data_IF_776511050455
#
_entry.id   IF_776511050455
#
_cell.length_a   1.000
_cell.length_b   1.000
_cell.length_c   1.000
_cell.angle_alpha   90.00
_cell.angle_beta   90.00
_cell.angle_gamma   90.00
#
_symmetry.space_group_name_H-M   'P 1'
#
loop_
_entity.id
_entity.type
_entity.pdbx_description
1 polymer ?
#
# COMPACT_ATOMS: atom_id res chain seq x y z
N UNK A 1 3.29 -2.61 -18.62
CA UNK A 1 4.16 -1.00 -18.13
C UNK A 1 4.56 -1.58 -16.75
N UNK A 2 6.35 -0.67 -16.33
CA UNK A 2 6.67 -1.19 -15.37
C UNK A 2 5.47 -0.15 -14.26
N UNK A 3 6.04 -0.40 -12.55
CA UNK A 3 4.95 0.24 -11.56
C UNK A 3 5.08 1.81 -11.89
N UNK A 4 6.44 2.36 -12.18
CA UNK A 4 6.74 4.05 -12.39
C UNK A 4 6.36 4.30 -13.36
N UNK A 5 5.85 3.52 -14.48
CA UNK A 5 4.94 4.12 -15.70
C UNK A 5 3.48 3.83 -15.41
N UNK A 6 3.27 2.98 -14.25
CA UNK A 6 1.74 3.23 -14.49
C UNK A 6 1.40 3.78 -12.61
N UNK A 7 2.38 3.80 -12.08
CA UNK A 7 1.95 5.54 -10.96
C UNK A 7 2.26 6.74 -11.58
N UNK A 8 2.68 6.85 -12.88
CA UNK A 8 3.07 8.51 -13.63
C UNK A 8 1.55 8.39 -14.22
N UNK A 9 1.40 7.36 -14.85
CA UNK A 9 -0.16 7.43 -15.77
C UNK A 9 -1.54 7.56 -14.91
N UNK A 10 -1.38 6.92 -13.45
CA UNK A 10 -2.32 6.68 -12.57
C UNK A 10 -3.46 7.88 -12.76
N UNK A 11 -4.97 7.70 -12.92
CA UNK A 11 -5.81 8.60 -12.55
C UNK A 11 -5.72 9.12 -10.97
N UNK A 12 -6.87 10.02 -10.37
CA UNK A 12 -6.71 10.22 -9.20
C UNK A 12 -7.64 9.05 -8.28
N UNK A 13 -7.98 8.37 -9.03
CA UNK A 13 -8.87 6.87 -8.63
C UNK A 13 -7.74 5.49 -7.96
N UNK A 14 -6.95 5.55 -9.29
CA UNK A 14 -5.91 4.87 -9.26
C UNK A 14 -4.87 5.16 -8.11
N UNK A 15 -4.64 6.32 -8.34
CA UNK A 15 -3.41 7.13 -6.90
C UNK A 15 -3.78 6.94 -5.95
N UNK A 16 -4.95 7.21 -5.23
CA UNK A 16 -5.35 7.07 -3.99
C UNK A 16 -5.92 5.67 -3.69
N UNK A 17 -6.61 5.10 -4.35
CA UNK A 17 -6.14 3.54 -4.12
C UNK A 17 -5.73 2.47 -4.16
N UNK A 18 -4.30 2.80 -5.26
CA UNK A 18 -3.61 1.75 -4.65
C UNK A 18 -1.98 2.34 -3.72
N UNK A 19 -2.06 3.79 -3.62
CA UNK A 19 -2.17 4.30 -1.91
C UNK A 19 -2.20 3.93 -1.33
N UNK A 20 -3.74 3.58 -0.57
CA UNK A 20 -4.45 2.77 0.22
C UNK A 20 -4.00 1.49 0.52
N UNK A 21 -4.32 1.41 -0.62
CA UNK A 21 -3.81 -0.60 -0.54
C UNK A 21 -2.52 -0.78 -0.39
N UNK A 22 -1.13 0.41 -0.64
CA UNK A 22 -0.14 0.07 -0.12
C UNK A 22 -0.01 0.54 1.23
N UNK A 23 -0.66 1.33 1.88
CA UNK A 23 -0.49 1.80 3.35
C UNK A 23 -0.81 0.60 4.13
N UNK A 24 -2.15 -0.08 3.65
CA UNK A 24 -2.33 -1.43 4.53
C UNK A 24 -1.73 -2.52 4.09
N UNK A 25 -0.45 -2.93 3.81
CA UNK A 25 0.30 -3.92 3.82
C UNK A 25 1.42 -3.52 4.95
N UNK A 26 1.60 -1.86 5.27
CA UNK A 26 2.42 -1.89 6.08
C UNK A 26 1.87 -2.09 7.67
N UNK A 27 0.95 -2.57 7.58
CA UNK A 27 -0.01 -2.24 9.08
C UNK A 27 -0.08 -3.93 9.56
N UNK A 28 0.02 -3.77 10.62
CA UNK A 28 0.25 -5.34 11.25
C UNK A 28 -0.79 -5.46 11.36
N UNK A 29 -1.50 -6.89 11.15
CA UNK A 29 -2.86 -7.21 10.68
C UNK A 29 -3.78 -7.89 12.47
N UNK A 30 -4.83 -6.58 12.55
CA UNK A 30 -5.39 -6.92 12.80
C UNK A 30 -6.01 -8.41 13.36
N UNK A 31 -5.72 -8.75 14.96
CA UNK A 31 -6.51 -10.36 15.25
C UNK A 31 -7.47 -10.28 15.24
N UNK A 32 -8.36 -11.77 14.99
CA UNK A 32 -10.37 -11.09 14.66
C UNK A 32 -11.01 -11.26 15.96
N UNK A 33 -11.27 -10.20 15.47
CA UNK A 33 -12.45 -9.11 16.81
C UNK A 33 -11.68 -7.98 17.29
N UNK A 34 -10.90 -7.06 16.88
CA UNK A 34 -9.97 -6.38 17.22
C UNK A 34 -11.12 -5.10 17.05
N UNK A 35 -10.28 -4.00 17.41
CA UNK A 35 -11.23 -2.71 17.46
C UNK A 35 -11.19 -2.54 15.21
N UNK A 36 -12.07 -1.61 15.25
CA UNK A 36 -11.85 -1.29 14.07
C UNK A 36 -11.17 -0.71 13.17
N UNK A 37 -10.39 -1.13 11.74
CA UNK A 37 -9.69 -1.20 11.03
C UNK A 37 -9.21 0.31 10.90
N UNK A 38 -7.96 0.79 11.29
CA UNK A 38 -7.62 1.98 11.31
C UNK A 38 -7.81 2.99 9.37
N UNK A 39 -7.73 2.09 9.09
CA UNK A 39 -7.60 2.46 7.73
C UNK A 39 -9.24 2.56 6.89
N UNK A 40 -9.89 1.83 7.47
CA UNK A 40 -11.32 1.97 6.95
C UNK A 40 -12.08 3.38 6.50
N UNK A 41 -11.90 4.50 7.32
CA UNK A 41 -12.24 5.87 6.83
C UNK A 41 -11.09 6.36 5.77
N UNK A 42 -10.02 6.12 5.66
CA UNK A 42 -9.22 6.27 4.17
C UNK A 42 -9.79 5.55 2.87
N UNK A 43 -10.41 4.30 3.39
CA UNK A 43 -10.93 3.53 2.00
C UNK A 43 -12.48 3.99 1.97
N UNK A 44 -12.89 4.63 2.57
CA UNK A 44 -14.35 5.55 2.19
C UNK A 44 -14.27 6.87 1.73
N UNK A 45 -12.52 7.65 1.84
CA UNK A 45 -12.34 8.48 0.78
C UNK A 45 -11.79 8.25 -0.15
N UNK A 46 -11.31 7.11 -0.26
CA UNK A 46 -11.34 6.77 -1.82
C UNK A 46 -12.20 6.64 -2.83
N UNK A 47 -13.64 5.62 -1.96
CA UNK A 47 -15.27 5.81 -2.40
C UNK A 47 -15.73 6.60 -2.90
N UNK A 48 -15.31 8.33 -2.05
CA UNK A 48 -16.09 9.28 -2.36
C UNK A 48 -14.86 10.32 -2.02
N UNK A 49 -14.34 11.16 -3.60
CA UNK A 49 -13.54 12.20 -3.26
C UNK A 49 -14.14 13.27 -2.40
N UNK A 50 -15.07 13.54 -2.35
CA UNK A 50 -15.48 14.53 -1.25
C UNK A 50 -15.59 14.24 0.22
N UNK A 51 -15.06 13.04 0.72
CA UNK A 51 -15.00 12.74 1.49
C UNK A 51 -13.55 12.81 2.25
N UNK A 52 -12.68 12.94 0.99
CA UNK A 52 -11.41 12.56 1.20
C UNK A 52 -10.75 13.95 2.92
N UNK A 53 -10.61 14.90 2.52
CA UNK A 53 -10.05 15.39 3.69
C UNK A 53 -10.36 14.64 5.15
N UNK A 54 -11.75 14.83 5.19
CA UNK A 54 -12.40 14.61 6.75
C UNK A 54 -11.96 12.99 7.08
N UNK A 55 -11.99 11.67 6.06
CA UNK A 55 -11.81 10.57 6.54
C UNK A 55 -10.32 10.69 6.61
N UNK A 56 -9.47 11.50 5.77
CA UNK A 56 -7.71 11.40 5.85
C UNK A 56 -7.87 11.96 7.76
N UNK A 57 -8.46 12.36 8.08
CA UNK A 57 -8.23 13.21 9.35
C UNK A 57 -8.90 12.04 10.42
N UNK A 58 -9.60 11.29 10.13
CA UNK A 58 -9.81 10.43 10.71
C UNK A 58 -8.91 9.41 11.32
N UNK A 59 -8.82 8.54 9.75
CA UNK A 59 -7.46 8.01 9.49
C UNK A 59 -5.99 8.25 10.53
N UNK A 60 -5.75 9.48 10.15
CA UNK A 60 -4.83 9.95 11.18
C UNK A 60 -5.11 9.82 12.77
N UNK A 61 -6.41 10.25 13.17
CA UNK A 61 -6.21 10.14 14.94
C UNK A 61 -6.05 8.59 15.25
N UNK A 62 -7.24 7.64 13.97
CA UNK A 62 -7.20 5.91 14.34
C UNK A 62 -6.08 5.30 14.66
N UNK A 63 -4.87 6.15 13.78
CA UNK A 63 -3.47 5.32 13.90
C UNK A 63 -2.86 5.81 15.20
N UNK A 64 -2.78 7.07 15.74
CA UNK A 64 -2.48 8.39 16.46
C UNK A 64 -2.60 7.54 18.01
N UNK A 65 -3.79 7.11 17.95
CA UNK A 65 -3.95 6.43 19.40
C UNK A 65 -3.56 5.08 19.69
N UNK A 66 -2.96 4.42 18.33
CA UNK A 66 -2.16 3.15 19.24
C UNK A 66 -1.16 3.31 19.64
N UNK A 67 -0.77 2.51 20.83
CA UNK A 67 0.67 2.65 21.61
C UNK A 67 1.47 1.76 21.10
N UNK A 68 2.90 2.68 21.16
CA UNK A 68 3.67 1.77 20.64
C UNK A 68 3.32 1.16 19.32
N UNK A 69 3.52 1.92 18.45
CA UNK A 69 3.50 1.80 16.97
C UNK A 69 4.69 1.11 16.59
N UNK A 70 4.89 -0.19 16.05
CA UNK A 70 6.26 -0.98 15.95
C UNK A 70 6.79 -0.13 14.46
N UNK A 71 8.36 0.07 13.95
CA UNK A 71 8.25 1.04 12.81
C UNK A 71 7.71 1.08 11.86
N UNK A 72 7.10 -0.09 10.78
CA UNK A 72 6.44 0.25 9.48
C UNK A 72 5.31 1.13 9.70
N UNK A 73 4.12 1.09 11.35
CA UNK A 73 3.09 1.87 11.60
C UNK A 73 3.33 3.61 11.81
N UNK A 74 5.06 3.25 12.11
CA UNK A 74 5.53 5.26 12.43
C UNK A 74 5.60 5.54 11.09
N UNK A 75 6.01 5.01 10.31
CA UNK A 75 6.20 5.36 8.56
C UNK A 75 5.19 5.68 8.06
N UNK A 76 3.62 5.25 8.31
CA UNK A 76 2.88 4.92 7.97
C UNK A 76 2.15 6.49 8.15
N UNK A 77 2.14 6.79 9.67
CA UNK A 77 1.99 7.90 10.10
C UNK A 77 2.19 9.04 9.78
N UNK A 78 3.82 8.92 9.15
CA UNK A 78 4.53 10.03 8.45
C UNK A 78 3.98 10.25 6.59
N UNK A 79 3.37 8.81 6.37
CA UNK A 79 3.00 9.24 5.08
C UNK A 79 1.86 9.40 4.99
N UNK A 80 0.63 9.65 5.78
CA UNK A 80 -0.63 10.05 6.24
C UNK A 80 -0.68 11.17 6.86
N UNK A 81 0.31 11.95 7.43
CA UNK A 81 0.81 13.12 7.98
C UNK A 81 1.00 13.71 6.82
N UNK A 82 1.86 13.49 5.81
CA UNK A 82 2.14 14.49 4.33
C UNK A 82 1.67 13.74 3.07
N UNK A 83 -0.16 13.21 3.34
CA UNK A 83 -1.38 13.04 2.12
C UNK A 83 -2.03 14.39 2.37
N UNK A 84 -1.65 14.81 0.88
CA UNK A 84 -2.75 16.17 0.58
C UNK A 84 -3.37 16.37 0.91
N UNK A 85 -4.36 17.47 1.43
CA UNK A 85 -5.80 17.64 1.30
C UNK A 85 -6.56 17.49 0.54
N UNK A 86 -5.93 17.80 -0.64
CA UNK A 86 -6.80 17.71 -2.04
C UNK A 86 -6.42 16.11 -2.56
N UNK A 87 -7.33 15.70 -2.96
CA UNK A 87 -7.21 14.16 -3.23
C UNK A 87 -6.68 14.42 -5.05
N UNK A 88 -6.01 14.97 -5.17
CA UNK A 88 -5.68 15.50 -7.08
C UNK A 88 -3.95 15.94 -7.17
N UNK A 89 -4.11 15.84 -8.53
CA UNK A 89 -2.20 16.85 -9.18
C UNK A 89 -1.28 16.02 -8.63
N UNK A 90 -0.51 16.41 -8.51
CA UNK A 90 1.37 16.13 -7.93
C UNK A 90 1.56 15.63 -6.81
N UNK A 91 1.33 16.16 -6.04
CA UNK A 91 0.99 15.81 -4.84
C UNK A 91 0.62 14.82 -4.31
N UNK A 92 -0.76 14.24 -5.08
CA UNK A 92 -1.00 13.24 -4.77
C UNK A 92 -0.40 11.58 -5.42
N UNK A 93 0.23 12.23 -6.39
CA UNK A 93 1.27 11.44 -7.70
C UNK A 93 2.40 10.80 -6.52
N UNK A 94 3.11 12.47 -5.89
CA UNK A 94 4.00 11.84 -5.16
C UNK A 94 3.96 10.93 -4.02
N UNK A 95 2.63 11.58 -3.20
CA UNK A 95 2.45 10.87 -1.82
C UNK A 95 2.04 9.11 -2.48
N UNK A 96 1.90 8.98 -3.52
CA UNK A 96 1.28 7.39 -3.86
C UNK A 96 2.38 6.79 -3.84
N UNK A 97 3.46 7.54 -5.05
CA UNK A 97 4.85 6.92 -5.20
C UNK A 97 5.46 6.55 -3.48
N UNK A 98 5.65 7.91 -2.50
CA UNK A 98 5.85 7.58 -1.41
C UNK A 98 5.47 5.86 -0.61
N UNK A 99 3.87 5.89 -1.07
CA UNK A 99 3.25 4.64 -0.40
C UNK A 99 3.90 3.26 -0.54
N UNK A 100 4.15 3.63 -2.17
CA UNK A 100 4.40 2.13 -2.98
C UNK A 100 5.74 2.00 -2.66
N UNK A 101 6.91 2.75 -2.27
CA UNK A 101 8.02 2.50 -1.44
C UNK A 101 8.60 2.08 -0.66
N UNK A 102 7.59 2.88 0.49
CA UNK A 102 7.69 1.87 1.57
C UNK A 102 6.37 0.36 1.77
N UNK A 103 5.77 0.47 0.83
CA UNK A 103 5.27 -1.06 1.12
C UNK A 103 6.16 -2.29 0.73
N UNK A 104 7.35 -1.93 -0.62
CA UNK A 104 7.95 -2.53 -0.94
C UNK A 104 9.29 -2.60 0.01
N UNK A 105 9.78 -1.82 0.86
CA UNK A 105 10.60 -1.61 1.53
C UNK A 105 10.30 -2.53 2.83
N UNK A 106 8.88 -2.46 3.39
CA UNK A 106 8.42 -3.64 4.18
C UNK A 106 8.19 -5.00 3.91
N UNK A 107 8.35 -5.53 2.62
CA UNK A 107 8.11 -6.74 2.19
C UNK A 107 9.68 -7.29 2.16
N UNK A 108 10.97 -5.87 1.38
CA UNK A 108 11.71 -6.56 1.48
C UNK A 108 12.85 -6.85 2.79
N UNK A 109 12.30 -6.18 3.84
CA UNK A 109 12.62 -6.44 5.15
C UNK A 109 12.54 -7.67 5.70
N UNK A 110 11.28 -8.60 5.23
CA UNK A 110 11.36 -9.78 5.57
C UNK A 110 11.15 -11.22 4.59
N UNK A 111 12.34 -10.54 3.39
CA UNK A 111 13.31 -11.78 2.67
C UNK A 111 13.68 -12.17 3.28
N UNK A 112 14.31 -13.53 3.04
CA UNK A 112 15.39 -14.51 3.47
C UNK A 112 15.43 -15.45 1.98
N UNK A 113 16.87 -15.40 1.16
CA UNK A 113 17.94 -14.53 2.23
C UNK A 113 17.66 -12.88 1.03
N UNK A 114 18.19 -12.35 1.98
CA UNK A 114 18.45 -11.03 1.52
C UNK A 114 18.92 -10.76 0.36
N UNK A 115 18.28 -10.01 -1.11
CA UNK A 115 19.02 -9.58 -1.94
C UNK A 115 20.07 -9.02 -1.98
N UNK A 116 21.36 -9.34 -2.49
CA UNK A 116 22.80 -8.61 -2.58
C UNK A 116 22.50 -7.77 -3.71
N UNK A 117 21.63 -7.82 -4.54
CA UNK A 117 21.66 -6.68 -5.85
C UNK A 117 21.41 -4.83 -4.97
N UNK A 118 22.06 -4.15 -5.70
CA UNK A 118 21.98 -2.55 -5.29
C UNK A 118 20.55 -2.54 -5.66
N UNK A 119 19.75 -1.36 -5.04
CA UNK A 119 18.59 -0.56 -5.56
C UNK A 119 17.51 -2.03 -6.05
N UNK A 120 16.93 -2.78 -5.08
CA UNK A 120 16.28 -3.55 -5.49
C UNK A 120 14.51 -3.28 -5.58
N UNK A 121 14.65 -2.45 -4.68
CA UNK A 121 12.96 -1.79 -4.61
C UNK A 121 12.93 -0.70 -6.19
N UNK A 122 13.90 0.04 -6.34
CA UNK A 122 14.06 1.17 -7.38
C UNK A 122 14.24 -0.02 -9.02
N UNK A 123 14.66 -1.33 -8.90
CA UNK A 123 14.48 -2.18 -10.42
C UNK A 123 13.23 -2.84 -10.06
N UNK A 124 13.57 -3.01 -9.23
CA UNK A 124 11.55 -3.98 -9.17
C UNK A 124 10.65 -2.66 -9.51
N UNK A 125 10.52 -1.63 -9.36
CA UNK A 125 9.35 -0.62 -9.42
C UNK A 125 9.83 -0.30 -11.25
N UNK A 126 11.11 -0.34 -11.89
CA UNK A 126 11.32 -0.20 -13.25
C UNK A 126 10.62 -1.62 -13.93
N UNK A 127 10.56 -2.96 -13.53
CA UNK A 127 10.35 -3.62 -13.59
C UNK A 127 11.05 -4.56 -13.99
N UNK A 128 12.32 -4.76 -13.48
CA UNK A 128 13.08 -5.63 -13.42
C UNK A 128 13.57 -6.29 -11.97
N UNK A 129 12.86 -7.70 -11.58
CA UNK A 129 12.32 -8.19 -10.55
C UNK A 129 13.66 -9.17 -10.17
N UNK A 130 15.17 -9.02 -11.29
CA UNK A 130 16.17 -9.94 -10.62
C UNK A 130 16.82 -9.73 -10.15
N UNK A 131 16.79 -10.97 -8.94
CA UNK A 131 17.89 -11.26 -8.09
C UNK A 131 17.14 -10.79 -6.70
N UNK A 132 14.96 -9.85 -6.76
CA UNK A 132 14.56 -9.65 -5.61
C UNK A 132 14.15 -10.97 -4.57
N UNK A 133 13.86 -10.78 -3.69
CA UNK A 133 13.57 -11.91 -2.70
C UNK A 133 11.68 -11.94 -3.19
N UNK A 134 11.13 -12.78 -2.90
CA UNK A 134 9.88 -13.49 -3.52
C UNK A 134 8.85 -12.48 -2.83
N UNK A 135 9.00 -11.82 -1.45
CA UNK A 135 8.05 -10.90 -1.00
C UNK A 135 8.35 -9.38 -1.59
N UNK A 136 9.39 -8.91 -1.52
CA UNK A 136 9.66 -7.76 -2.84
C UNK A 136 8.85 -8.18 -3.86
N UNK A 137 9.48 -9.32 -4.86
CA UNK A 137 8.70 -9.38 -5.99
C UNK A 137 7.02 -9.76 -6.21
N UNK A 138 6.89 -10.41 -5.46
CA UNK A 138 5.44 -10.26 -4.84
C UNK A 138 4.35 -9.13 -4.81
N UNK A 139 4.82 -8.36 -3.93
CA UNK A 139 4.60 -7.04 -3.93
C UNK A 139 4.39 -5.72 -5.36
N UNK A 140 5.32 -5.51 -5.78
CA UNK A 140 5.80 -5.53 -7.25
C UNK A 140 5.09 -5.86 -7.50
N UNK A 141 4.27 -7.22 -7.87
CA UNK A 141 3.66 -8.11 -8.83
C UNK A 141 2.01 -7.30 -8.44
N UNK A 142 1.91 -6.92 -7.14
CA UNK A 142 0.48 -6.90 -6.66
C UNK A 142 0.58 -5.40 -6.66
N UNK A 143 1.17 -4.22 -6.97
CA UNK A 143 1.02 -3.17 -7.03
C UNK A 143 0.64 -3.09 -8.25
N UNK A 144 1.64 -3.64 -9.15
CA UNK A 144 1.40 -3.56 -10.75
C UNK A 144 -0.32 -3.58 -11.07
N UNK A 145 -0.66 -5.23 -10.76
CA UNK A 145 -2.02 -5.28 -11.10
C UNK A 145 -3.41 -4.95 -10.61
N UNK A 146 -2.72 -4.30 -9.60
CA UNK A 146 -3.76 -3.00 -8.80
C UNK A 146 -4.01 -2.00 -9.81
N UNK A 147 -2.83 -1.33 -10.20
CA UNK A 147 -2.68 0.14 -11.33
C UNK A 147 -3.42 -0.39 -12.29
N UNK A 148 -3.21 -1.44 -12.67
CA UNK A 148 -3.43 -1.90 -14.63
C UNK A 148 -5.03 -2.23 -14.40
N UNK A 149 -5.28 -2.97 -13.09
CA UNK A 149 -6.85 -2.98 -13.33
C UNK A 149 -7.42 -1.80 -13.40
N UNK A 150 -7.09 -0.98 -12.36
CA UNK A 150 -7.64 0.32 -11.93
C UNK A 150 -7.78 1.13 -13.46
N UNK A 151 -6.51 1.09 -14.14
CA UNK A 151 -6.48 1.36 -15.65
C UNK A 151 -7.36 1.28 -16.30
N UNK A 152 -7.64 -0.29 -16.49
CA UNK A 152 -8.72 -0.74 -17.54
C UNK A 152 -10.23 -0.39 -17.19
N UNK A 153 -10.49 0.60 -16.03
CA UNK A 153 -11.99 1.07 -15.97
C UNK A 153 -11.68 2.10 -16.12
N UNK A 154 -13.30 2.30 -17.16
CA UNK A 154 -13.76 3.75 -17.71
C UNK A 154 -13.36 5.15 -17.08
N UNK A 155 -13.16 5.89 -17.58
CA UNK A 155 -13.32 7.52 -16.86
C UNK A 155 -14.29 7.43 -16.33
N UNK A 156 -15.71 7.56 -17.19
CA UNK A 156 -16.85 7.67 -16.74
C UNK A 156 -17.46 6.52 -15.39
N UNK A 157 -16.68 6.07 -14.92
CA UNK A 157 -16.64 5.05 -14.11
C UNK A 157 -17.03 6.11 -12.88
N UNK A 158 -17.79 5.64 -11.41
CA UNK A 158 -17.65 5.96 -10.01
C UNK A 158 -16.42 6.20 -9.41
N UNK A 159 -16.61 6.74 -8.56
CA UNK A 159 -14.51 6.83 -8.06
C UNK A 159 -14.31 5.95 -6.96
N UNK A 160 -15.39 5.13 -6.73
CA UNK A 160 -15.63 4.00 -6.40
C UNK A 160 -15.24 2.23 -6.70
N UNK A 161 -15.04 2.80 -8.16
CA UNK A 161 -15.13 1.42 -9.47
C UNK A 161 -14.03 1.09 -8.93
N UNK A 162 -13.95 -0.95 -9.30
CA UNK A 162 -12.57 -1.19 -8.56
C UNK A 162 -12.09 -1.20 -7.03
N UNK A 163 -12.82 -0.50 -6.23
CA UNK A 163 -12.05 -1.04 -4.64
C UNK A 163 -12.50 -2.19 -4.07
N UNK A 164 -13.46 -2.97 -4.37
CA UNK A 164 -13.76 -3.93 -3.69
C UNK A 164 -12.24 -5.18 -4.14
N UNK A 165 -12.17 -4.95 -5.38
CA UNK A 165 -11.40 -6.15 -6.27
C UNK A 165 -10.22 -5.76 -5.26
N UNK A 166 -9.32 -4.25 -5.24
CA UNK A 166 -8.29 -3.96 -4.32
C UNK A 166 -8.17 -4.52 -2.93
N UNK A 167 -9.64 -3.99 -2.65
CA UNK A 167 -9.37 -4.25 -1.08
C UNK A 167 -8.77 -6.11 -1.06
N UNK A 168 -10.27 -7.04 -1.81
CA UNK A 168 -9.81 -8.06 -2.14
C UNK A 168 -8.56 -9.26 -2.12
N UNK A 169 -7.59 -7.83 -3.01
CA UNK A 169 -6.50 -8.61 -3.15
C UNK A 169 -5.05 -7.83 -2.22
N UNK A 170 -5.92 -6.79 -1.63
CA UNK A 170 -4.79 -6.38 -0.24
C UNK A 170 -4.96 -7.34 0.60
N UNK A 171 -6.16 -7.70 1.22
CA UNK A 171 -6.32 -8.94 2.18
C UNK A 171 -5.91 -10.30 1.70
N UNK A 172 -6.06 -10.72 0.52
CA UNK A 172 -5.09 -12.33 0.08
C UNK A 172 -3.45 -11.70 0.15
N UNK A 173 -3.34 -11.14 0.01
CA UNK A 173 -1.93 -10.91 0.07
C UNK A 173 -1.27 -10.80 1.67
N UNK A 174 -2.16 -10.37 2.45
CA UNK A 174 -2.09 -10.09 3.99
C UNK A 174 -1.46 -11.46 4.74
N UNK A 175 -2.69 -11.95 4.06
CA UNK A 175 -2.50 -13.71 4.88
C UNK A 175 -0.95 -14.28 4.47
N UNK A 176 -0.85 -14.20 3.35
CA UNK A 176 0.67 -14.37 2.67
C UNK A 176 2.12 -14.07 3.74
N UNK A 177 2.07 -12.65 3.97
CA UNK A 177 3.08 -11.64 4.35
C UNK A 177 3.04 -12.57 5.85
N UNK A 178 1.50 -12.52 6.86
CA UNK A 178 1.78 -13.02 8.06
C UNK A 178 2.27 -14.76 7.87
N UNK A 179 2.02 -15.50 6.85
CA UNK A 179 2.46 -17.01 7.12
C UNK A 179 4.20 -16.57 6.67
N UNK A 180 4.84 -16.18 5.61
CA UNK A 180 6.15 -15.55 5.67
C UNK A 180 6.82 -15.36 6.68
N UNK A 181 6.02 -14.35 7.77
CA UNK A 181 7.02 -13.96 9.35
C UNK A 181 6.47 -15.05 9.95
N UNK A 182 5.60 -15.60 10.52
CA UNK A 182 5.40 -16.26 11.19
C UNK A 182 6.58 -17.70 11.30
N UNK A 183 6.94 -18.22 9.52
CA UNK A 183 7.89 -18.99 9.32
C UNK A 183 9.19 -18.83 9.74
N UNK A 184 9.07 -17.54 9.69
CA UNK A 184 11.07 -16.57 9.84
C UNK A 184 10.98 -16.79 11.24
N UNK A 185 10.16 -16.66 12.06
CA UNK A 185 9.75 -16.30 13.51
C UNK A 185 10.67 -17.73 14.06
N UNK A 186 10.22 -18.91 13.95
CA UNK A 186 10.24 -20.22 13.92
C UNK A 186 11.89 -20.60 13.78
N UNK A 187 12.05 -20.02 12.43
CA UNK A 187 13.77 -20.55 12.19
C UNK A 187 14.41 -19.90 12.86
N UNK A 188 13.73 -18.71 13.68
CA UNK A 188 15.11 -17.76 13.98
C UNK A 188 14.46 -18.15 15.69
N UNK A 189 13.95 -18.98 15.97
CA UNK A 189 13.69 -19.65 17.87
C UNK A 189 14.13 -20.94 17.98
#
# INVERSE_FOLDING_TARGET
>A
MSLLELIAAADERGLAAGAAACLERCLPQPAPGDEPDPLRPLWAGCADPRLWPARLAETRAALDAVADPGEPVRRVRELLAAAPADRAGEELRAWADACSVLALEVHRAHDAPRSAAPDPVTRCRAGDVSGAGPLLAGEAARQTLILEMLAAIDDTAPAGAGLRQVLDLSTEGQRVLRAAVARRARVRG
#
